data_IF_889193894531
#
_entry.id   IF_889193894531
#
_cell.length_a   1.000
_cell.length_b   1.000
_cell.length_c   1.000
_cell.angle_alpha   90.00
_cell.angle_beta   90.00
_cell.angle_gamma   90.00
#
_symmetry.space_group_name_H-M   'P 1'
#
loop_
_entity.id
_entity.type
_entity.pdbx_description
1 polymer ?
#
# COMPACT_ATOMS: atom_id res chain seq x y z
N UNK A 1 48.59 -36.51 6.71
CA UNK A 1 48.06 -35.13 5.78
C UNK A 1 47.03 -34.10 6.16
N UNK A 2 47.22 -33.10 7.71
CA UNK A 2 46.57 -32.52 8.28
C UNK A 2 45.70 -31.91 7.75
N UNK A 3 44.51 -32.04 7.31
CA UNK A 3 43.63 -30.39 7.15
C UNK A 3 43.35 -29.62 8.33
N UNK A 4 43.83 -28.59 8.43
CA UNK A 4 44.19 -27.33 9.29
C UNK A 4 43.09 -26.57 8.71
N UNK A 5 41.67 -27.05 8.45
CA UNK A 5 40.56 -26.43 8.66
C UNK A 5 40.55 -24.99 9.60
N UNK A 6 40.64 -23.71 9.27
CA UNK A 6 41.09 -22.98 9.75
C UNK A 6 39.66 -22.46 10.77
N UNK A 7 39.72 -22.10 11.89
CA UNK A 7 38.73 -21.61 12.84
C UNK A 7 38.77 -19.98 12.33
N UNK A 8 39.32 -19.78 11.90
CA UNK A 8 39.15 -17.99 11.24
C UNK A 8 37.84 -18.44 10.23
N UNK A 9 37.64 -18.91 9.76
CA UNK A 9 36.56 -18.77 8.40
C UNK A 9 34.93 -19.52 9.45
N UNK A 10 35.28 -19.75 10.52
CA UNK A 10 33.56 -20.07 11.11
C UNK A 10 33.36 -18.92 12.27
N UNK A 11 34.16 -17.90 12.34
CA UNK A 11 33.92 -17.06 12.61
C UNK A 11 33.26 -15.90 12.39
N UNK A 12 33.72 -15.91 10.67
CA UNK A 12 33.46 -14.79 9.82
C UNK A 12 31.95 -14.92 9.52
N UNK A 13 31.00 -15.72 9.66
CA UNK A 13 29.73 -16.25 9.31
C UNK A 13 29.13 -16.00 10.77
N UNK A 14 29.41 -15.87 11.80
CA UNK A 14 28.56 -15.38 12.90
C UNK A 14 28.36 -13.92 13.20
N UNK A 15 29.07 -13.51 12.55
CA UNK A 15 28.88 -11.68 12.52
C UNK A 15 28.05 -11.23 11.63
N UNK A 16 27.25 -11.88 10.68
CA UNK A 16 26.00 -11.81 9.67
C UNK A 16 25.17 -11.59 10.49
N UNK A 17 24.64 -10.50 11.07
CA UNK A 17 23.25 -10.54 11.18
C UNK A 17 22.48 -10.69 10.06
N UNK A 18 21.70 -11.77 9.83
CA UNK A 18 20.94 -11.96 9.06
C UNK A 18 19.82 -11.23 9.77
N UNK A 19 19.05 -10.11 9.58
CA UNK A 19 17.76 -9.65 9.96
C UNK A 19 17.09 -10.59 8.95
N UNK A 20 16.29 -11.81 9.38
CA UNK A 20 14.97 -12.32 8.62
C UNK A 20 14.13 -11.38 9.24
N UNK A 21 13.80 -10.71 8.42
CA UNK A 21 12.35 -9.67 8.65
C UNK A 21 10.88 -11.02 8.82
N UNK A 22 10.51 -10.81 9.48
CA UNK A 22 9.07 -11.63 8.95
C UNK A 22 8.62 -11.33 8.45
N UNK A 23 8.04 -12.09 7.12
CA UNK A 23 7.40 -11.82 6.22
C UNK A 23 5.71 -11.61 6.69
N UNK A 24 5.77 -10.67 7.53
CA UNK A 24 4.40 -10.02 7.71
C UNK A 24 3.35 -9.63 6.57
N UNK A 25 2.14 -9.20 6.74
CA UNK A 25 1.22 -9.04 6.07
C UNK A 25 1.25 -7.54 5.88
N UNK A 26 2.16 -7.17 5.08
CA UNK A 26 2.83 -5.50 5.54
C UNK A 26 1.32 -4.26 4.75
N UNK A 27 1.22 -4.65 3.67
CA UNK A 27 -0.40 -3.66 3.14
C UNK A 27 -1.29 -4.13 3.57
N UNK A 28 -2.46 -3.68 4.41
CA UNK A 28 -3.45 -3.72 5.01
C UNK A 28 -5.04 -2.94 4.08
N UNK A 29 -4.70 -1.84 3.71
CA UNK A 29 -5.46 -1.01 3.31
C UNK A 29 -4.68 0.10 2.21
N UNK A 30 -5.71 -0.23 1.14
CA UNK A 30 -5.43 1.19 0.40
C UNK A 30 -6.71 1.76 -0.31
N UNK A 31 -6.34 3.42 0.27
CA UNK A 31 -7.74 4.36 -0.03
C UNK A 31 -7.14 5.81 -0.68
N UNK A 32 -7.88 5.64 -1.58
CA UNK A 32 -9.19 5.04 -1.93
C UNK A 32 -8.30 4.22 -3.30
N UNK A 33 -9.88 3.05 -2.77
CA UNK A 33 -9.30 1.41 -3.63
C UNK A 33 -9.71 1.76 -5.16
N UNK A 34 -10.35 2.68 -5.93
CA UNK A 34 -10.33 2.79 -7.35
C UNK A 34 -10.49 4.65 -7.55
N UNK A 35 -10.20 4.35 -8.66
CA UNK A 35 -9.99 6.08 -9.50
C UNK A 35 -10.68 5.90 -10.53
N UNK A 36 -11.01 6.98 -11.44
CA UNK A 36 -11.60 7.24 -13.28
C UNK A 36 -9.84 7.42 -13.52
N UNK A 37 -9.98 6.81 -14.32
CA UNK A 37 -8.75 7.21 -15.53
C UNK A 37 -8.28 8.61 -16.22
N UNK A 38 -7.19 9.36 -16.17
CA UNK A 38 -7.09 10.67 -16.54
C UNK A 38 -6.73 11.75 -15.26
N UNK A 39 -7.69 10.95 -13.90
CA UNK A 39 -6.67 11.98 -12.91
C UNK A 39 -5.95 11.32 -12.50
N UNK A 40 -5.60 12.55 -11.26
CA UNK A 40 -4.37 12.42 -10.76
C UNK A 40 -5.28 12.52 -8.83
N UNK A 41 -5.00 11.21 -8.15
CA UNK A 41 -5.36 11.23 -6.94
C UNK A 41 -4.49 10.48 -5.64
N UNK A 42 -4.86 11.72 -4.32
CA UNK A 42 -3.77 11.01 -3.69
C UNK A 42 -4.31 9.61 -2.91
N UNK A 43 -3.21 9.07 -2.74
CA UNK A 43 -3.46 7.45 -2.18
C UNK A 43 -2.94 7.54 -0.88
N UNK A 44 -3.53 6.80 0.59
CA UNK A 44 -2.99 6.02 1.50
C UNK A 44 -3.03 5.10 1.29
N UNK A 45 -2.32 4.32 1.59
CA UNK A 45 -1.51 3.15 1.81
C UNK A 45 -0.85 2.38 3.36
N UNK A 46 -1.87 1.89 3.89
CA UNK A 46 -1.59 1.15 5.25
C UNK A 46 -1.64 -0.07 6.11
N UNK A 47 -0.77 -0.22 6.58
CA UNK A 47 -0.40 -1.62 7.63
C UNK A 47 1.64 -1.47 8.27
N UNK A 48 1.97 -2.39 8.22
CA UNK A 48 3.17 -2.18 8.93
C UNK A 48 4.38 -2.76 7.85
N UNK A 49 5.69 -2.25 8.36
CA UNK A 49 6.73 -2.29 7.65
C UNK A 49 6.83 -1.42 6.83
N UNK A 50 6.27 -0.37 6.75
CA UNK A 50 6.01 1.01 5.22
C UNK A 50 6.91 2.09 5.68
N UNK A 51 7.65 2.12 6.70
CA UNK A 51 9.05 3.53 6.51
C UNK A 51 9.88 3.44 5.78
N UNK A 52 10.22 4.31 5.47
CA UNK A 52 11.29 4.89 4.57
C UNK A 52 10.63 4.30 3.24
N UNK A 53 9.76 4.88 2.69
CA UNK A 53 8.76 4.25 1.37
C UNK A 53 9.72 4.42 -0.08
N UNK A 54 9.74 4.13 -0.80
CA UNK A 54 11.17 4.46 -1.93
C UNK A 54 10.62 4.36 -2.97
N UNK A 55 9.36 3.64 -3.64
CA UNK A 55 8.94 3.14 -4.92
C UNK A 55 8.01 2.14 -4.68
N UNK A 56 6.61 2.71 -5.87
CA UNK A 56 5.59 1.58 -6.13
C UNK A 56 5.87 0.93 -7.75
N UNK A 57 5.73 -0.58 -7.51
CA UNK A 57 5.92 -0.89 -8.77
C UNK A 57 4.31 -1.49 -9.08
N UNK A 58 4.21 -1.12 -10.41
CA UNK A 58 2.77 -1.87 -11.07
C UNK A 58 3.29 -2.65 -11.65
N UNK A 59 2.12 -3.97 -12.14
CA UNK A 59 2.22 -4.88 -12.66
C UNK A 59 2.02 -4.82 -14.01
N UNK A 60 1.28 -3.59 -14.38
CA UNK A 60 0.82 -3.05 -15.69
C UNK A 60 1.24 -1.62 -16.30
N UNK A 61 1.44 -1.17 -16.88
CA UNK A 61 1.48 0.10 -17.40
C UNK A 61 0.13 0.91 -17.11
N UNK A 62 0.16 2.10 -16.91
CA UNK A 62 -0.93 3.20 -17.08
C UNK A 62 -1.54 3.68 -15.51
N UNK A 63 -0.44 3.45 -14.71
CA UNK A 63 -0.61 4.32 -13.20
C UNK A 63 1.03 4.59 -13.30
N UNK A 64 1.18 6.00 -12.63
CA UNK A 64 2.73 6.25 -12.28
C UNK A 64 2.47 6.76 -10.62
N UNK A 65 3.25 6.42 -9.54
CA UNK A 65 3.12 6.80 -7.85
C UNK A 65 4.06 7.45 -8.17
N UNK A 66 3.41 8.72 -7.78
CA UNK A 66 4.81 10.05 -7.17
C UNK A 66 4.62 10.21 -5.72
N UNK A 67 5.53 11.70 -5.09
CA UNK A 67 5.37 11.91 -4.10
C UNK A 67 5.26 11.07 -2.53
N UNK A 68 5.88 9.62 -2.91
CA UNK A 68 5.97 8.97 -1.87
C UNK A 68 6.28 9.57 -0.24
N UNK A 69 5.76 9.45 0.58
CA UNK A 69 5.76 10.14 2.07
C UNK A 69 5.38 9.21 2.86
N UNK A 70 5.43 8.94 4.37
CA UNK A 70 5.42 8.66 5.28
C UNK A 70 3.84 9.50 6.01
N UNK A 71 2.69 9.32 6.26
CA UNK A 71 1.81 9.83 6.74
C UNK A 71 2.59 11.03 7.75
N UNK A 72 2.35 12.38 7.82
CA UNK A 72 2.16 12.92 9.66
C UNK A 72 1.73 12.60 10.42
N UNK A 73 0.60 12.23 10.17
CA UNK A 73 -0.34 11.40 11.42
C UNK A 73 -0.40 10.11 11.13
N UNK A 74 -0.12 9.25 12.18
CA UNK A 74 0.09 7.79 11.87
C UNK A 74 -1.63 7.42 12.18
N UNK A 75 -1.77 6.53 11.11
CA UNK A 75 -3.32 5.79 11.26
C UNK A 75 -3.41 5.15 12.57
N UNK A 76 -4.52 5.06 13.31
CA UNK A 76 -5.31 4.53 14.36
C UNK A 76 -4.69 3.11 13.88
N UNK A 77 -3.77 2.87 15.31
CA UNK A 77 -3.31 1.48 15.49
C UNK A 77 -4.53 0.42 15.90
N UNK A 78 -4.71 -0.65 14.82
CA UNK A 78 -5.80 -1.37 15.30
C UNK A 78 -5.25 -3.27 14.48
N UNK A 79 -5.66 -3.56 15.25
CA UNK A 79 -5.60 -5.54 14.55
C UNK A 79 -6.57 -5.40 14.02
N UNK A 80 -6.80 -6.53 13.13
CA UNK A 80 -7.94 -6.80 12.25
C UNK A 80 -7.66 -8.52 12.61
N UNK A 81 -9.24 -8.47 12.41
CA UNK A 81 -9.66 -10.20 12.61
C UNK A 81 -8.58 -11.63 11.81
N UNK A 82 -8.10 -11.44 10.72
CA UNK A 82 -7.34 -11.93 10.35
C UNK A 82 -5.70 -11.81 10.42
N UNK A 83 -5.54 -11.43 12.04
CA UNK A 83 -4.56 -11.14 12.44
C UNK A 83 -3.20 -10.22 11.93
N UNK A 84 -4.06 -9.47 10.92
CA UNK A 84 -3.34 -8.03 10.35
C UNK A 84 -3.12 -7.38 11.41
N UNK A 85 -2.32 -6.27 10.99
CA UNK A 85 -2.03 -4.78 12.19
C UNK A 85 -2.14 -3.58 11.21
N UNK A 86 -2.73 -2.75 11.20
CA UNK A 86 -2.66 -1.03 10.57
C UNK A 86 -1.76 -0.22 11.59
N UNK A 87 -0.32 0.23 11.54
CA UNK A 87 0.17 0.64 12.70
C UNK A 87 0.61 1.79 12.14
N UNK A 88 1.28 2.02 10.52
CA UNK A 88 2.37 2.99 9.59
C UNK A 88 1.45 3.15 8.56
N UNK A 89 1.81 4.13 7.73
CA UNK A 89 1.09 4.93 6.50
C UNK A 89 2.01 5.52 6.13
N UNK A 90 1.73 5.39 3.96
CA UNK A 90 2.42 6.05 3.22
C UNK A 90 1.20 7.10 2.60
N UNK A 91 1.76 8.35 2.23
CA UNK A 91 0.96 8.75 1.61
C UNK A 91 1.29 9.09 0.10
N UNK A 92 0.71 9.03 -1.13
CA UNK A 92 1.53 9.02 -2.60
C UNK A 92 0.30 10.04 -3.59
N UNK A 93 0.72 10.16 -4.55
CA UNK A 93 -0.57 10.29 -5.43
C UNK A 93 -0.08 9.42 -6.46
N UNK A 94 -1.39 8.83 -7.38
CA UNK A 94 -1.42 8.10 -8.68
C UNK A 94 -1.73 8.71 -9.73
N UNK A 95 -0.84 9.52 -10.47
CA UNK A 95 -1.28 9.57 -11.52
C UNK A 95 -1.36 8.30 -12.81
N UNK A 96 -3.04 8.63 -13.21
CA UNK A 96 -3.37 7.32 -14.06
C UNK A 96 -3.75 8.14 -15.12
N UNK A 97 -3.37 7.59 -16.45
CA UNK A 97 -3.03 7.98 -17.83
C UNK A 97 -4.46 7.98 -18.26
N UNK A 98 -4.58 8.47 -19.44
CA UNK A 98 -6.42 9.27 -19.91
C UNK A 98 -6.86 7.72 -20.89
N UNK A 99 -5.76 6.97 -21.14
CA UNK A 99 -5.60 5.62 -22.09
C UNK A 99 -5.34 4.70 -20.81
N UNK A 100 -5.08 4.54 -19.61
CA UNK A 100 -5.05 3.34 -18.91
C UNK A 100 -6.27 2.56 -18.92
N UNK A 101 -6.04 0.94 -19.15
CA UNK A 101 -6.94 0.38 -18.99
C UNK A 101 -8.48 0.47 -17.72
N UNK A 102 -9.50 0.40 -18.04
CA UNK A 102 -10.41 0.11 -16.67
C UNK A 102 -9.94 -1.53 -16.30
N UNK A 103 -9.57 -1.64 -14.48
CA UNK A 103 -9.79 -3.08 -14.16
C UNK A 103 -8.64 -2.87 -13.15
N UNK A 104 -8.40 -4.12 -12.39
CA UNK A 104 -7.38 -4.36 -11.12
C UNK A 104 -6.07 -3.95 -11.62
N UNK A 105 -5.20 -3.07 -10.83
CA UNK A 105 -3.81 -2.76 -11.38
C UNK A 105 -3.34 -3.27 -9.71
N UNK A 106 -2.66 -4.40 -10.02
CA UNK A 106 -1.78 -4.87 -9.05
C UNK A 106 -0.44 -4.32 -8.52
N UNK A 107 -0.07 -4.22 -7.28
CA UNK A 107 1.39 -3.03 -7.63
C UNK A 107 1.89 -3.75 -5.91
N UNK A 108 3.23 -3.29 -5.93
CA UNK A 108 3.70 -3.88 -4.58
C UNK A 108 4.49 -2.23 -4.35
N UNK A 109 4.66 -1.70 -2.81
CA UNK A 109 5.59 -1.24 -2.69
C UNK A 109 7.16 -1.59 -1.77
N UNK A 110 7.77 -0.92 -2.48
CA UNK A 110 9.35 -0.88 -2.26
C UNK A 110 9.75 0.63 -1.16
N UNK A 111 10.36 -0.39 0.09
CA UNK A 111 11.03 0.04 1.34
C UNK A 111 12.05 0.27 1.30
N UNK A 112 13.05 0.68 1.74
CA UNK A 112 14.18 0.58 2.04
C UNK A 112 14.69 -0.84 2.90
N UNK A 113 13.87 -1.60 3.25
CA UNK A 113 14.56 -2.53 4.24
C UNK A 113 13.66 -3.71 2.86
N UNK A 114 12.11 -3.73 2.59
CA UNK A 114 11.46 -5.02 2.50
C UNK A 114 10.84 -4.61 1.27
N UNK A 115 10.20 -5.83 0.35
CA UNK A 115 9.76 -5.46 -0.56
C UNK A 115 8.06 -6.37 -0.06
N UNK A 116 6.50 -5.43 -0.29
CA UNK A 116 5.34 -5.56 0.26
C UNK A 116 4.62 -6.59 -0.72
N UNK A 117 4.04 -7.31 0.34
CA UNK A 117 3.26 -8.44 -0.58
C UNK A 117 2.09 -6.79 -1.55
N UNK A 118 1.41 -7.97 -2.59
CA UNK A 118 0.58 -7.42 -3.48
C UNK A 118 -0.47 -6.63 -3.06
N UNK A 119 -0.64 -5.12 -3.18
CA UNK A 119 -1.95 -4.63 -3.10
C UNK A 119 -2.29 -4.54 -4.60
N UNK A 120 -3.97 -4.22 -4.54
CA UNK A 120 -4.42 -3.56 -5.43
C UNK A 120 -5.29 -2.33 -6.10
N UNK A 121 -5.07 -1.79 -6.80
CA UNK A 121 -6.18 -0.38 -7.59
C UNK A 121 -6.62 -0.58 -8.37
N UNK A 122 -8.08 -0.17 -7.96
CA UNK A 122 -8.54 0.10 -9.45
C UNK A 122 -9.33 1.03 -10.13
N UNK A 123 -8.84 0.61 -11.36
CA UNK A 123 -8.86 1.75 -12.51
C UNK A 123 -10.72 2.06 -13.68
N UNK A 124 -11.63 2.40 -13.30
CA UNK A 124 -12.41 3.04 -13.70
C UNK A 124 -12.71 4.17 -14.66
N UNK A 125 -13.48 4.08 -16.25
CA UNK A 125 -13.76 5.22 -16.61
C UNK A 125 -14.81 6.50 -16.66
N UNK A 126 -15.79 5.58 -14.83
CA UNK A 126 -16.36 7.06 -14.31
C UNK A 126 -15.73 7.40 -13.34
N UNK A 127 -16.73 8.88 -13.06
CA UNK A 127 -15.87 9.24 -11.39
C UNK A 127 -15.93 8.46 -10.30
N UNK A 128 -15.50 8.64 -9.35
CA UNK A 128 -15.87 8.26 -7.98
C UNK A 128 -16.27 9.30 -7.49
N UNK A 129 -17.79 8.88 -7.15
CA UNK A 129 -18.62 10.08 -6.15
C UNK A 129 -18.42 9.48 -4.56
N UNK A 130 -18.18 10.27 -3.53
CA UNK A 130 -18.41 10.40 -2.34
C UNK A 130 -19.86 10.50 -2.07
N UNK A 131 -20.27 10.19 -1.31
CA UNK A 131 -22.08 9.99 -0.86
C UNK A 131 -21.89 10.98 -0.09
N UNK A 132 -23.25 12.32 -0.30
CA UNK A 132 -22.93 13.40 0.57
C UNK A 132 -24.08 12.63 1.72
N UNK A 133 -23.25 12.26 2.86
CA UNK A 133 -24.36 11.78 4.01
C UNK A 133 -23.80 12.59 4.81
N UNK A 134 -24.88 13.18 5.35
CA UNK A 134 -24.57 14.58 7.15
C UNK A 134 -24.59 13.41 8.26
N UNK A 135 -25.28 12.49 8.13
CA UNK A 135 -25.12 11.54 8.90
C UNK A 135 -25.71 9.90 9.15
N UNK A 136 -25.86 8.50 9.85
CA UNK A 136 -26.15 7.92 9.70
C UNK A 136 -27.58 7.51 8.98
N UNK A 137 -27.82 7.12 7.87
CA UNK A 137 -28.51 6.48 7.12
C UNK A 137 -29.97 7.77 7.16
N UNK A 138 -29.59 8.79 7.22
CA UNK A 138 -30.09 10.30 6.92
C UNK A 138 -30.57 10.29 5.47
N UNK A 139 -30.48 9.77 4.95
CA UNK A 139 -30.61 10.01 3.14
C UNK A 139 -31.32 8.27 2.19
N UNK A 140 -31.47 7.83 3.59
CA UNK A 140 -31.57 6.41 2.68
C UNK A 140 -33.28 6.23 2.34
N UNK A 141 -34.16 7.01 2.52
CA UNK A 141 -35.80 6.71 2.29
C UNK A 141 -35.86 7.20 1.02
N UNK A 142 -36.55 7.30 0.37
CA UNK A 142 -37.27 7.71 -0.63
C UNK A 142 -37.90 9.17 -0.70
N UNK A 143 -37.82 9.83 0.75
CA UNK A 143 -38.28 10.66 0.99
C UNK A 143 -37.18 11.81 1.41
N UNK A 144 -36.24 11.37 1.78
CA UNK A 144 -34.76 11.86 1.84
C UNK A 144 -33.62 11.71 1.03
N UNK A 145 -33.48 11.04 0.06
CA UNK A 145 -32.86 10.57 -1.07
C UNK A 145 -32.42 11.89 -1.85
N UNK A 146 -30.77 12.16 -1.87
CA UNK A 146 -30.54 13.33 -2.36
C UNK A 146 -30.11 13.09 -4.09
N UNK A 147 -30.33 14.11 -5.14
CA UNK A 147 -29.92 14.06 -5.82
C UNK A 147 -28.81 13.77 -6.07
N UNK A 148 -28.59 12.72 -7.65
CA UNK A 148 -27.07 12.81 -8.11
C UNK A 148 -26.65 13.42 -9.10
#
# INVERSE_FOLDING_TARGET
MHVRISVTVLSLCALTNVCVGAMTKSIETVRPRIAQRGTTIEVTIGGVSLADPQEIIFYQPGIRAIGLRTAEEPPRKRSLMHGGAVKEAVVCQFEIAPDCPPGEHAFRLRTSTELTQIATFHVTPFPVMDENEEGHNNNDTMENALDV
#
